data_IF_057727801908
#
_entry.id   IF_057727801908
#
_cell.length_a   1.000
_cell.length_b   1.000
_cell.length_c   1.000
_cell.angle_alpha   90.00
_cell.angle_beta   90.00
_cell.angle_gamma   90.00
#
_symmetry.space_group_name_H-M   'P 1'
#
loop_
_entity.id
_entity.type
_entity.pdbx_description
1 polymer ?
#
# COMPACT_ATOMS: atom_id res chain seq x y z
N UNK A 1 21.42 -17.32 3.20
CA UNK A 1 19.59 -17.38 3.22
C UNK A 1 19.50 -17.99 2.06
N UNK A 2 19.33 -17.43 0.81
CA UNK A 2 18.56 -18.17 -0.55
C UNK A 2 18.92 -19.63 -0.36
N UNK A 3 20.27 -19.99 -0.16
CA UNK A 3 20.53 -21.17 -0.26
C UNK A 3 19.78 -22.55 1.12
N UNK A 4 19.37 -21.58 2.26
CA UNK A 4 18.22 -22.51 3.26
C UNK A 4 17.09 -22.78 2.63
N UNK A 5 16.62 -21.39 1.94
CA UNK A 5 15.05 -21.39 1.71
C UNK A 5 15.44 -22.81 0.11
N UNK A 6 16.09 -22.94 -0.64
CA UNK A 6 16.10 -23.85 -1.59
C UNK A 6 15.83 -25.10 -1.47
N UNK A 7 16.35 -25.42 -0.15
CA UNK A 7 16.58 -26.82 0.58
C UNK A 7 15.46 -27.22 1.24
N UNK A 8 14.99 -26.28 2.43
CA UNK A 8 13.77 -26.57 3.18
C UNK A 8 12.52 -26.11 2.65
N UNK A 9 12.25 -25.61 1.44
CA UNK A 9 11.08 -24.99 0.85
C UNK A 9 10.67 -26.08 -0.36
N UNK A 10 9.32 -26.44 -0.59
CA UNK A 10 8.83 -26.61 -1.89
C UNK A 10 7.94 -25.93 -2.57
N UNK A 11 8.79 -24.51 -2.24
CA UNK A 11 8.09 -23.22 -2.96
C UNK A 11 8.89 -22.71 -4.06
N UNK A 12 8.16 -22.72 -5.31
CA UNK A 12 9.51 -22.61 -5.92
C UNK A 12 10.27 -21.34 -6.02
N UNK A 13 11.42 -21.49 -5.95
CA UNK A 13 12.25 -19.92 -5.72
C UNK A 13 12.80 -20.07 -7.25
N UNK A 14 12.48 -18.43 -8.14
CA UNK A 14 13.07 -17.53 -8.66
C UNK A 14 13.96 -16.82 -8.36
N UNK A 15 15.47 -17.02 -9.16
CA UNK A 15 16.70 -15.90 -9.31
C UNK A 15 16.68 -15.05 -10.32
N UNK A 16 17.19 -13.86 -10.03
CA UNK A 16 17.09 -12.50 -11.55
C UNK A 16 18.53 -12.24 -11.12
N UNK A 17 19.09 -11.96 -12.41
CA UNK A 17 20.16 -11.02 -12.43
C UNK A 17 20.34 -10.11 -11.81
N UNK A 18 21.42 -9.65 -10.79
CA UNK A 18 21.50 -8.59 -10.22
C UNK A 18 21.50 -7.27 -10.57
N UNK A 19 22.19 -7.49 -12.30
CA UNK A 19 22.13 -6.03 -13.47
C UNK A 19 21.01 -5.96 -14.26
N UNK A 20 19.36 -5.67 -13.25
CA UNK A 20 18.68 -5.41 -14.20
C UNK A 20 17.93 -4.03 -14.25
N UNK A 21 17.60 -3.53 -15.13
CA UNK A 21 16.21 -2.05 -14.90
C UNK A 21 15.08 -2.13 -14.01
N UNK A 22 15.16 -3.11 -13.22
CA UNK A 22 14.12 -3.06 -12.13
C UNK A 22 14.47 -3.72 -11.36
N UNK A 23 13.51 -3.37 -9.97
CA UNK A 23 13.76 -3.96 -8.59
C UNK A 23 12.78 -5.00 -8.49
N UNK A 24 13.30 -6.06 -7.60
CA UNK A 24 12.98 -7.70 -7.23
C UNK A 24 11.43 -7.47 -7.35
N UNK A 25 11.10 -6.26 -6.56
CA UNK A 25 9.57 -5.97 -6.20
C UNK A 25 8.97 -5.85 -7.37
N UNK A 26 9.28 -4.78 -8.21
CA UNK A 26 8.80 -4.98 -9.49
C UNK A 26 8.45 -5.93 -10.08
N UNK A 27 9.90 -6.94 -10.14
CA UNK A 27 9.87 -7.84 -11.27
C UNK A 27 8.88 -9.00 -10.59
N UNK A 28 8.48 -9.37 -9.36
CA UNK A 28 8.02 -9.93 -8.83
C UNK A 28 5.94 -9.67 -9.11
N UNK A 29 5.65 -8.20 -8.83
CA UNK A 29 4.62 -8.03 -9.11
C UNK A 29 4.25 -8.59 -10.93
N UNK A 30 4.96 -7.87 -11.32
CA UNK A 30 4.87 -8.39 -12.96
C UNK A 30 4.43 -9.95 -12.90
N UNK A 31 5.10 -10.54 -12.44
CA UNK A 31 5.04 -11.97 -12.53
C UNK A 31 3.50 -12.93 -11.69
N UNK A 32 3.92 -12.22 -11.02
CA UNK A 32 2.13 -12.36 -10.24
C UNK A 32 0.97 -11.92 -11.42
N UNK A 33 0.97 -10.85 -11.78
CA UNK A 33 0.28 -10.33 -13.28
C UNK A 33 -0.07 -11.29 -14.13
N UNK A 34 1.11 -11.60 -14.96
CA UNK A 34 1.37 -12.47 -15.92
C UNK A 34 0.98 -14.05 -15.48
N UNK A 35 0.62 -14.40 -13.60
CA UNK A 35 0.33 -15.59 -13.40
C UNK A 35 -1.52 -15.04 -13.35
N UNK A 36 -1.52 -14.16 -13.65
CA UNK A 36 -3.32 -13.61 -13.06
C UNK A 36 -3.74 -13.94 -11.67
N UNK A 37 -3.12 -13.21 -11.04
CA UNK A 37 -2.79 -13.01 -9.58
C UNK A 37 -3.65 -11.60 -9.64
N UNK A 38 -4.67 -11.67 -8.69
CA UNK A 38 -5.54 -9.95 -8.08
C UNK A 38 -5.52 -10.25 -7.02
N UNK A 39 -5.12 -10.73 -6.10
CA UNK A 39 -4.62 -10.45 -4.75
C UNK A 39 -2.81 -10.83 -4.38
N UNK A 40 -2.19 -9.88 -3.98
CA UNK A 40 -0.96 -9.82 -4.37
C UNK A 40 -0.19 -9.65 -3.21
N UNK A 41 0.00 -10.17 -1.84
CA UNK A 41 0.95 -9.85 -0.82
C UNK A 41 2.38 -9.65 -0.32
N UNK A 42 2.73 -8.86 -0.25
CA UNK A 42 3.97 -8.28 -0.32
C UNK A 42 4.73 -8.27 1.39
N UNK A 43 5.41 -9.50 1.63
CA UNK A 43 5.85 -9.51 3.12
C UNK A 43 7.41 -9.21 2.80
N UNK A 44 7.30 -8.17 4.32
CA UNK A 44 9.06 -7.44 4.36
C UNK A 44 9.57 -6.36 2.63
N UNK A 45 8.24 -5.53 2.30
CA UNK A 45 8.97 -5.14 1.34
C UNK A 45 9.59 -3.73 1.67
N UNK A 46 9.61 -3.06 3.48
CA UNK A 46 10.02 -1.82 3.85
C UNK A 46 11.42 -2.24 3.66
N UNK A 47 12.00 -2.76 4.41
CA UNK A 47 13.87 -3.06 4.73
C UNK A 47 14.21 -1.92 5.69
N UNK A 48 15.79 -1.29 5.69
CA UNK A 48 16.08 -0.96 6.01
C UNK A 48 16.21 0.63 5.51
N UNK A 49 16.17 0.78 4.37
CA UNK A 49 16.54 1.66 3.20
C UNK A 49 15.18 2.08 2.48
N UNK A 50 15.13 3.22 2.74
CA UNK A 50 13.98 4.29 2.58
C UNK A 50 13.57 4.68 1.21
N UNK A 51 14.41 4.74 0.42
CA UNK A 51 14.20 4.29 -1.19
C UNK A 51 14.17 3.55 -1.81
N UNK A 52 14.37 2.58 -1.10
CA UNK A 52 13.71 0.87 -1.31
C UNK A 52 12.40 0.85 -0.90
N UNK A 53 11.91 1.32 0.44
CA UNK A 53 10.62 1.36 0.92
C UNK A 53 9.68 2.10 -0.24
N UNK A 54 10.42 3.30 -0.06
CA UNK A 54 9.38 4.05 -1.30
C UNK A 54 9.02 3.76 -2.42
N UNK A 55 10.28 3.06 -3.25
CA UNK A 55 10.52 2.20 -4.62
C UNK A 55 8.95 1.24 -4.77
N UNK A 56 8.91 0.44 -3.79
CA UNK A 56 8.16 -0.67 -3.61
C UNK A 56 6.62 -0.51 -3.15
N UNK A 57 6.55 1.03 -2.54
CA UNK A 57 5.40 1.68 -2.80
C UNK A 57 4.88 2.05 -3.75
N UNK A 58 5.50 2.49 -4.77
CA UNK A 58 4.83 3.18 -5.70
C UNK A 58 4.86 2.21 -6.75
N UNK A 59 5.67 0.99 -6.80
CA UNK A 59 5.46 -0.09 -7.33
C UNK A 59 4.13 -1.17 -7.45
N UNK A 60 3.59 -0.66 -6.45
CA UNK A 60 2.05 -0.72 -6.26
C UNK A 60 0.94 -0.31 -7.23
N UNK A 61 1.77 0.53 -7.48
CA UNK A 61 0.68 1.24 -9.11
C UNK A 61 0.40 0.58 -10.43
N UNK A 62 1.61 -0.73 -10.36
CA UNK A 62 1.46 -1.76 -11.23
C UNK A 62 0.02 -2.46 -10.99
N UNK A 63 0.24 -3.18 -9.76
CA UNK A 63 -0.91 -3.93 -9.33
C UNK A 63 -2.07 -3.37 -9.63
N UNK A 64 -2.27 -2.23 -9.02
CA UNK A 64 -3.21 -1.07 -9.41
C UNK A 64 -4.05 -1.17 -10.88
N UNK A 65 -2.93 -0.53 -11.82
CA UNK A 65 -3.38 -0.40 -13.05
C UNK A 65 -3.75 -1.72 -13.95
N UNK A 66 -3.62 -2.67 -13.20
CA UNK A 66 -4.05 -4.07 -13.97
C UNK A 66 -5.10 -4.54 -13.30
N UNK A 67 -5.51 -4.10 -12.11
CA UNK A 67 -7.00 -4.03 -11.96
C UNK A 67 -6.62 -5.56 -10.47
N UNK A 68 -5.91 -4.95 -9.82
CA UNK A 68 -5.14 -6.27 -9.08
C UNK A 68 -5.07 -5.88 -7.47
N UNK A 69 -5.38 -5.91 -6.33
CA UNK A 69 -4.99 -5.76 -5.35
C UNK A 69 -3.84 -5.97 -4.71
N UNK A 70 -3.18 -5.05 -4.47
CA UNK A 70 -1.93 -5.38 -3.59
C UNK A 70 -1.22 -4.82 -2.32
N UNK A 71 -0.52 -5.69 -1.29
CA UNK A 71 -0.21 -4.80 -0.35
C UNK A 71 1.14 -5.09 0.06
N UNK A 72 1.79 -4.19 0.56
CA UNK A 72 2.73 -4.42 1.51
C UNK A 72 2.83 -4.91 2.82
N UNK A 73 2.96 -5.85 3.52
CA UNK A 73 2.84 -6.03 4.86
C UNK A 73 3.49 -6.60 5.72
N UNK A 74 3.95 -5.51 6.48
CA UNK A 74 5.55 -5.52 7.79
C UNK A 74 4.61 -5.64 9.32
N UNK A 75 5.85 -5.66 9.71
CA UNK A 75 5.65 -6.01 11.56
C UNK A 75 4.48 -4.63 11.74
N UNK A 76 4.73 -3.59 11.66
CA UNK A 76 3.34 -2.44 11.98
C UNK A 76 2.90 -1.86 11.00
N UNK A 77 2.85 -2.14 9.71
CA UNK A 77 2.37 -1.26 8.71
C UNK A 77 1.98 -2.38 7.72
N UNK A 78 0.98 -1.81 7.11
CA UNK A 78 0.13 -2.56 5.85
C UNK A 78 -0.44 -1.47 5.27
N UNK A 79 0.43 -1.51 3.61
CA UNK A 79 0.21 -0.52 2.74
C UNK A 79 -0.22 -0.72 1.53
N UNK A 80 -1.18 0.03 0.89
CA UNK A 80 -1.90 -0.20 -0.25
C UNK A 80 -2.20 0.95 -0.84
N UNK A 81 -2.58 1.13 -2.46
CA UNK A 81 -2.81 2.13 -3.36
C UNK A 81 -4.37 2.04 -3.38
N UNK A 82 -5.03 3.09 -3.56
CA UNK A 82 -6.31 3.27 -3.83
C UNK A 82 -6.68 4.18 -4.88
N UNK A 83 -7.26 4.11 -5.80
CA UNK A 83 -7.73 4.73 -7.18
C UNK A 83 -9.09 5.00 -7.10
N UNK A 84 -9.94 4.73 -6.01
CA UNK A 84 -11.74 4.87 -5.72
C UNK A 84 -12.09 4.89 -4.07
N UNK A 85 -13.10 5.52 -4.12
CA UNK A 85 -13.66 5.60 -2.84
C UNK A 85 -13.43 3.84 -2.08
N UNK A 86 -13.40 3.98 -0.54
CA UNK A 86 -12.91 2.94 -0.16
C UNK A 86 -13.46 2.87 1.65
N UNK A 87 -13.83 2.01 2.04
CA UNK A 87 -14.57 2.23 3.43
C UNK A 87 -13.68 1.15 4.36
N UNK A 88 -12.54 1.42 5.27
CA UNK A 88 -11.85 1.08 5.71
C UNK A 88 -12.73 0.67 7.61
N UNK A 89 -13.33 -0.43 7.58
CA UNK A 89 -13.90 -1.36 9.02
C UNK A 89 -12.91 -1.53 10.09
N UNK A 90 -13.34 -1.04 11.04
CA UNK A 90 -12.60 -0.94 12.67
C UNK A 90 -12.14 -2.52 12.58
N UNK A 91 -13.09 -3.47 12.11
CA UNK A 91 -12.72 -4.83 12.55
C UNK A 91 -11.40 -5.75 11.64
N UNK A 92 -11.74 -5.25 10.68
CA UNK A 92 -10.44 -5.56 9.68
C UNK A 92 -9.21 -4.72 9.17
N UNK A 93 -9.20 -3.41 10.11
CA UNK A 93 -8.15 -2.50 10.34
C UNK A 93 -6.75 -3.08 10.72
N UNK A 94 -5.72 -3.03 10.05
CA UNK A 94 -4.26 -4.07 10.39
C UNK A 94 -3.82 -3.29 11.66
N UNK A 95 -4.44 -2.25 12.42
CA UNK A 95 -3.83 -1.66 13.55
C UNK A 95 -4.64 -0.40 13.39
N UNK A 96 -4.47 0.21 15.07
CA UNK A 96 -5.35 1.28 15.61
C UNK A 96 -5.38 2.91 14.82
N UNK A 97 -4.27 3.10 14.04
CA UNK A 97 -4.31 3.83 13.07
C UNK A 97 -4.00 4.13 12.01
N UNK A 98 -4.75 4.94 10.97
CA UNK A 98 -4.13 4.53 9.84
C UNK A 98 -3.68 6.34 8.78
N UNK A 99 -2.94 6.35 7.88
CA UNK A 99 -2.71 7.40 7.52
C UNK A 99 -3.07 7.56 5.89
N UNK A 100 -3.17 8.92 5.17
CA UNK A 100 -3.62 8.65 3.84
C UNK A 100 -2.71 9.63 2.94
N UNK A 101 -2.16 9.58 1.92
CA UNK A 101 -1.16 10.16 1.34
C UNK A 101 -1.59 10.52 -0.15
N UNK A 102 -1.78 11.44 -0.74
CA UNK A 102 -1.80 11.57 -2.05
C UNK A 102 -0.08 10.67 -3.01
N UNK A 103 -0.42 10.08 -3.38
CA UNK A 103 0.71 9.60 -4.54
C UNK A 103 1.38 10.19 -5.90
N UNK A 104 0.52 10.87 -6.30
CA UNK A 104 0.53 11.89 -7.65
C UNK A 104 0.37 13.37 -8.14
N UNK A 105 0.01 13.43 -7.50
CA UNK A 105 -0.60 15.07 -6.78
C UNK A 105 -1.78 15.22 -6.30
N UNK A 106 -1.88 16.43 -6.41
CA UNK A 106 -3.29 17.08 -5.24
C UNK A 106 -4.22 16.33 -5.52
N UNK A 107 -5.14 15.44 -4.01
CA UNK A 107 -6.53 14.65 -4.54
C UNK A 107 -7.47 15.72 -3.88
N UNK A 108 -8.27 16.33 -5.23
CA UNK A 108 -9.21 17.54 -4.79
C UNK A 108 -10.95 16.75 -4.61
N UNK A 109 -11.30 17.41 -3.23
CA UNK A 109 -12.29 16.96 -2.54
C UNK A 109 -12.79 15.81 -2.17
N UNK A 110 -11.56 15.63 -1.55
CA UNK A 110 -10.88 14.24 -0.38
C UNK A 110 -11.95 14.58 0.65
N UNK A 111 -12.45 13.23 1.38
CA UNK A 111 -12.77 13.44 2.75
C UNK A 111 -12.91 12.02 3.18
N UNK A 112 -12.93 12.49 4.47
CA UNK A 112 -12.89 11.39 5.83
C UNK A 112 -14.01 11.58 6.80
N UNK A 113 -15.00 10.65 6.43
CA UNK A 113 -16.00 10.16 7.54
C UNK A 113 -16.06 9.34 7.97
N UNK A 114 -16.70 9.24 9.64
CA UNK A 114 -16.00 8.14 10.85
C UNK A 114 -14.33 8.26 11.03
N UNK A 115 -13.59 9.13 11.01
CA UNK A 115 -12.50 9.32 11.44
C UNK A 115 -12.67 10.47 12.63
N UNK A 116 -11.10 10.05 13.21
CA UNK A 116 -11.43 10.81 14.93
C UNK A 116 -11.11 12.35 13.96
N UNK A 117 -9.99 12.51 13.28
CA UNK A 117 -10.06 13.74 12.35
C UNK A 117 -10.66 13.79 11.07
N UNK A 118 -12.42 14.02 11.18
CA UNK A 118 -12.64 14.30 9.79
C UNK A 118 -12.25 15.49 8.59
N UNK A 119 -12.38 14.98 7.43
CA UNK A 119 -12.09 16.00 6.01
C UNK A 119 -13.16 15.97 5.37
N UNK A 120 -13.87 17.34 5.24
CA UNK A 120 -14.58 17.58 3.97
C UNK A 120 -14.63 18.53 3.34
N UNK A 121 -14.06 17.71 1.72
CA UNK A 121 -13.95 17.72 0.20
C UNK A 121 -12.34 19.12 0.61
N UNK A 122 -11.65 18.59 0.85
CA UNK A 122 -10.32 19.12 1.75
C UNK A 122 -9.00 18.85 0.00
N UNK A 123 -8.34 19.57 -0.10
CA UNK A 123 -7.72 19.79 -1.09
C UNK A 123 -6.33 18.71 -0.94
N UNK A 124 -6.21 17.55 -0.27
CA UNK A 124 -5.01 16.53 0.15
C UNK A 124 -4.00 17.02 -1.24
N UNK A 125 -2.48 17.16 -0.68
CA UNK A 125 -1.75 17.86 -1.22
C UNK A 125 -0.71 17.13 -0.81
N UNK A 126 0.26 16.53 -1.86
CA UNK A 126 1.51 16.16 -1.09
C UNK A 126 2.62 16.66 -0.13
N UNK A 127 2.15 17.63 -0.10
CA UNK A 127 3.10 18.41 1.42
C UNK A 127 1.83 18.14 2.65
N UNK A 128 1.00 17.97 3.05
CA UNK A 128 0.10 18.15 3.92
C UNK A 128 0.05 17.18 4.25
N UNK A 129 0.31 16.74 5.95
CA UNK A 129 0.22 15.94 6.85
C UNK A 129 -0.87 16.08 7.87
N UNK A 130 -2.17 16.88 7.32
CA UNK A 130 -3.63 16.49 7.81
C UNK A 130 -3.90 15.16 8.52
N UNK A 131 -3.50 13.92 7.70
CA UNK A 131 -4.19 12.92 7.49
C UNK A 131 -3.08 11.77 8.28
N UNK A 132 -2.14 11.87 8.40
CA UNK A 132 -1.20 11.16 9.56
C UNK A 132 -1.61 10.57 10.42
N UNK A 133 -1.86 9.49 11.18
CA UNK A 133 -2.03 8.81 12.52
C UNK A 133 -3.47 9.38 12.80
N UNK A 134 -4.31 9.32 11.81
CA UNK A 134 -6.24 9.29 12.68
C UNK A 134 -6.27 8.16 12.64
N UNK A 135 -7.46 7.83 13.24
CA UNK A 135 -8.01 7.15 14.00
C UNK A 135 -9.64 6.72 13.31
N UNK A 136 -10.07 5.13 13.49
CA UNK A 136 -11.56 5.17 12.94
C UNK A 136 -12.44 5.64 14.54
N UNK A 137 -12.92 6.16 14.75
CA UNK A 137 -13.57 6.82 15.74
C UNK A 137 -14.90 5.95 16.09
N UNK A 138 -15.75 5.62 14.66
CA UNK A 138 -16.66 4.64 14.97
C UNK A 138 -16.99 2.85 14.76
N UNK A 139 -17.30 2.88 13.96
CA UNK A 139 -16.90 1.15 13.28
C UNK A 139 -16.20 1.38 11.99
N UNK A 140 -16.43 1.99 11.50
CA UNK A 140 -15.74 2.33 9.79
C UNK A 140 -15.10 3.60 9.38
N UNK A 141 -14.54 3.79 8.79
CA UNK A 141 -14.24 5.23 7.84
C UNK A 141 -14.34 5.07 6.81
N UNK A 142 -15.39 6.12 6.24
CA UNK A 142 -15.55 6.29 4.75
C UNK A 142 -14.17 7.04 4.36
N UNK A 143 -13.92 6.67 2.72
CA UNK A 143 -12.22 7.27 2.31
C UNK A 143 -13.13 7.56 0.96
N UNK A 144 -13.16 9.28 0.70
CA UNK A 144 -14.00 9.11 -1.15
C UNK A 144 -13.43 10.54 -1.58
N UNK A 145 -12.72 10.37 -2.64
CA UNK A 145 -12.50 11.10 -3.62
C UNK A 145 -13.09 11.03 -5.34
N UNK A 146 -13.11 11.70 -6.03
CA UNK A 146 -12.89 11.52 -7.42
C UNK A 146 -12.45 11.04 -8.15
N UNK A 147 -11.24 11.36 -8.46
CA UNK A 147 -9.93 10.65 -8.86
C UNK A 147 -8.57 11.44 -8.36
N UNK A 148 -7.96 10.51 -8.86
CA UNK A 148 -6.55 10.70 -8.24
C UNK A 148 -5.95 9.34 -7.32
N UNK A 149 -4.76 9.18 -6.86
CA UNK A 149 -4.47 7.75 -6.18
C UNK A 149 -4.13 8.16 -4.64
N UNK A 150 -4.08 7.48 -3.60
CA UNK A 150 -3.30 8.33 -2.52
C UNK A 150 -2.92 6.06 -2.05
N UNK A 151 -1.89 6.64 -1.32
CA UNK A 151 -1.31 5.83 -0.36
C UNK A 151 -2.32 5.72 0.92
N UNK A 152 -2.92 4.93 1.28
CA UNK A 152 -3.67 4.30 2.96
C UNK A 152 -2.54 3.24 3.36
N UNK A 153 -1.99 3.84 4.25
CA UNK A 153 -0.35 3.32 5.73
C UNK A 153 -1.87 2.87 6.79
N UNK A 154 -1.78 1.98 7.23
CA UNK A 154 -2.61 1.17 8.10
C UNK A 154 -1.30 0.67 9.14
N UNK A 155 -1.29 1.38 10.35
CA UNK A 155 -0.41 1.12 11.44
C UNK A 155 -0.56 1.30 12.64
N UNK A 156 0.17 -0.09 13.21
CA UNK A 156 0.35 0.17 14.74
C UNK A 156 1.94 0.24 15.39
N UNK A 157 2.42 0.21 16.50
CA UNK A 157 3.21 0.50 17.41
C UNK A 157 3.60 -0.67 18.07
#
# INVERSE_FOLDING_TARGET
MITYYKEETKVPIREFNPVKDASDTEIALRLCLDLRRQNILILGGTGTRMDHAWANVQSLKIALDAGADAWIVVRHNQIRLLDQDFVLKKEEAFGPYFSVFPLNGTVENFSLKGAKYPLNYHALTPFDSLCVSNEIEGDEVEITFPYGIVVLMETRD
#
